data_IF_584775505053
#
_entry.id   IF_584775505053
#
_cell.length_a   1.000
_cell.length_b   1.000
_cell.length_c   1.000
_cell.angle_alpha   90.00
_cell.angle_beta   90.00
_cell.angle_gamma   90.00
#
_symmetry.space_group_name_H-M   'P 1'
#
loop_
_entity.id
_entity.type
_entity.pdbx_description
1 polymer ?
#
# COMPACT_ATOMS: atom_id res chain seq x y z
N UNK A 1 -7.64 -2.33 3.04
CA UNK A 1 -8.79 -2.58 3.82
C UNK A 1 -9.79 -3.19 2.94
N UNK A 2 -10.72 -3.86 3.77
CA UNK A 2 -12.12 -4.44 3.19
C UNK A 2 -12.49 -3.20 2.85
N UNK A 3 -13.54 -2.78 1.49
CA UNK A 3 -13.96 -1.35 1.21
C UNK A 3 -15.77 -1.71 2.50
N UNK A 4 -16.01 -0.15 3.21
CA UNK A 4 -16.78 0.50 3.89
C UNK A 4 -17.25 -0.42 5.19
N UNK A 5 -16.11 -1.87 5.42
CA UNK A 5 -16.34 -2.48 6.95
C UNK A 5 -16.15 -1.91 7.85
N UNK A 6 -15.45 -0.57 8.20
CA UNK A 6 -14.45 -0.18 9.19
C UNK A 6 -14.14 -0.45 10.60
N UNK A 7 -14.51 -2.20 10.40
CA UNK A 7 -14.10 -2.87 11.54
C UNK A 7 -12.14 -3.36 11.76
N UNK A 8 -11.66 -2.86 13.39
CA UNK A 8 -10.38 -3.11 13.44
C UNK A 8 -9.45 -4.23 12.07
N UNK A 9 -8.61 -4.16 11.75
CA UNK A 9 -7.83 -5.22 11.07
C UNK A 9 -7.44 -6.07 12.03
N UNK A 10 -8.20 -7.37 11.84
CA UNK A 10 -7.18 -8.48 12.82
C UNK A 10 -6.07 -9.44 12.13
N UNK A 11 -6.52 -9.48 10.73
CA UNK A 11 -5.59 -10.66 9.66
C UNK A 11 -4.55 -9.81 8.89
N UNK A 12 -3.09 -9.71 8.42
CA UNK A 12 -2.63 -9.97 7.57
C UNK A 12 -2.69 -10.33 6.59
N UNK A 13 -2.85 -10.36 5.49
CA UNK A 13 -3.27 -11.54 4.45
C UNK A 13 -2.77 -10.79 3.20
N UNK A 14 -2.85 -11.92 2.06
CA UNK A 14 -2.41 -11.70 0.77
C UNK A 14 -3.99 -11.03 -0.27
N UNK A 15 -3.55 -10.17 -1.03
CA UNK A 15 -4.70 -9.89 -2.21
C UNK A 15 -4.67 -11.27 -3.53
N UNK A 16 -3.45 -11.49 -3.37
CA UNK A 16 -3.42 -13.22 -4.28
C UNK A 16 -3.05 -14.05 -3.39
N UNK A 17 -3.89 -15.03 -2.80
CA UNK A 17 -3.05 -15.95 -1.88
C UNK A 17 -2.05 -16.76 -2.18
N UNK A 18 -0.97 -16.72 -0.95
CA UNK A 18 0.40 -17.79 -1.24
C UNK A 18 -0.17 -18.79 -1.69
N UNK A 19 -1.23 -19.68 -1.54
CA UNK A 19 -1.43 -21.10 -1.65
C UNK A 19 -1.98 -20.79 -3.57
N UNK A 20 -2.01 -19.98 -4.14
CA UNK A 20 -2.06 -19.31 -5.79
C UNK A 20 -1.03 -19.18 -6.37
N UNK A 21 0.10 -18.73 -5.18
CA UNK A 21 1.65 -18.28 -6.05
C UNK A 21 1.69 -16.79 -5.42
N UNK A 22 0.51 -16.36 -4.79
CA UNK A 22 1.11 -15.03 -3.99
C UNK A 22 2.48 -15.19 -3.55
N UNK A 23 3.00 -13.60 -3.76
CA UNK A 23 4.23 -13.47 -2.66
C UNK A 23 4.25 -12.73 -1.56
N UNK A 24 4.89 -12.45 -0.84
CA UNK A 24 5.23 -12.09 0.63
C UNK A 24 5.26 -10.76 0.28
N UNK A 25 4.98 -9.78 0.21
CA UNK A 25 5.48 -8.74 -0.09
C UNK A 25 4.74 -7.31 0.49
N UNK A 26 5.01 -6.15 0.64
CA UNK A 26 4.27 -5.03 1.29
C UNK A 26 3.00 -4.88 -0.14
N UNK A 27 3.29 -5.16 -1.59
CA UNK A 27 2.29 -5.00 -2.79
C UNK A 27 1.34 -5.50 -2.58
N UNK A 28 1.47 -7.03 -2.17
CA UNK A 28 0.34 -8.12 -2.30
C UNK A 28 -0.06 -8.42 -0.88
N UNK A 29 0.19 -7.22 0.31
CA UNK A 29 -0.33 -7.11 1.71
C UNK A 29 -1.37 -6.54 1.81
N UNK A 30 -2.41 -7.07 2.77
CA UNK A 30 -3.65 -6.53 2.77
C UNK A 30 -4.14 -6.82 4.60
N UNK A 31 -4.51 -5.61 5.53
CA UNK A 31 -5.24 -5.53 6.31
C UNK A 31 -6.51 -5.99 6.44
N UNK A 32 -7.21 -6.93 6.68
CA UNK A 32 -8.94 -6.78 7.19
C UNK A 32 -9.52 -7.53 8.29
N UNK A 33 -9.94 -7.28 8.66
CA UNK A 33 -11.17 -7.62 9.88
C UNK A 33 -11.49 -9.43 9.22
N UNK A 34 -11.47 -10.22 10.41
CA UNK A 34 -11.52 -11.58 10.22
C UNK A 34 -12.67 -12.48 9.53
N UNK A 35 -13.99 -11.80 9.38
CA UNK A 35 -14.94 -11.98 8.83
C UNK A 35 -15.33 -11.51 6.79
N UNK A 36 -14.13 -10.03 6.65
CA UNK A 36 -13.98 -10.11 5.67
C UNK A 36 -12.83 -10.92 4.93
N UNK A 37 -12.09 -11.78 5.46
CA UNK A 37 -10.84 -12.25 5.44
C UNK A 37 -11.09 -13.85 4.88
N UNK A 38 -12.37 -14.43 5.47
CA UNK A 38 -12.85 -15.58 5.68
C UNK A 38 -13.68 -15.52 4.06
N UNK A 39 -14.58 -14.19 3.80
CA UNK A 39 -15.09 -13.50 2.77
C UNK A 39 -14.95 -14.13 1.52
N UNK A 40 -13.53 -13.48 1.71
CA UNK A 40 -12.64 -13.09 0.30
C UNK A 40 -12.19 -14.27 -0.18
N UNK A 41 -11.92 -15.73 0.94
CA UNK A 41 -11.82 -17.15 0.13
C UNK A 41 -12.29 -17.74 -0.55
N UNK A 42 -13.57 -17.14 -0.90
CA UNK A 42 -15.00 -18.13 -1.37
C UNK A 42 -14.59 -17.66 -2.74
N UNK A 43 -15.20 -18.93 -3.49
CA UNK A 43 -14.79 -18.66 -5.29
C UNK A 43 -15.40 -17.36 -5.95
N UNK A 44 -14.74 -16.78 -6.51
CA UNK A 44 -15.96 -15.60 -7.54
C UNK A 44 -15.06 -14.32 -6.68
N UNK A 45 -14.36 -14.03 -5.87
CA UNK A 45 -13.57 -13.16 -5.56
C UNK A 45 -12.68 -12.95 -6.02
N UNK A 46 -12.17 -11.89 -6.33
CA UNK A 46 -10.90 -11.05 -6.80
C UNK A 46 -10.45 -10.24 -6.02
N UNK A 47 -8.97 -10.25 -5.93
CA UNK A 47 -8.49 -8.95 -5.24
C UNK A 47 -6.89 -8.59 -5.81
N UNK A 48 -7.03 -7.37 -6.37
CA UNK A 48 -5.72 -6.64 -7.29
C UNK A 48 -5.19 -5.34 -6.63
N UNK A 49 -3.71 -5.61 -5.97
CA UNK A 49 -3.11 -4.21 -6.32
C UNK A 49 -2.43 -3.30 -6.66
N UNK A 50 -2.23 -2.19 -6.93
CA UNK A 50 -1.37 -1.48 -7.27
C UNK A 50 -0.39 -0.54 -6.13
N UNK A 51 0.89 -0.18 -6.52
CA UNK A 51 1.38 1.02 -5.14
C UNK A 51 1.94 2.03 -7.20
N UNK A 52 1.28 2.84 -6.50
CA UNK A 52 1.84 4.16 -7.26
C UNK A 52 2.14 5.27 -6.38
N UNK A 53 3.62 5.75 -6.63
CA UNK A 53 4.64 6.87 -5.30
C UNK A 53 4.05 6.60 -3.82
N UNK A 54 4.11 5.17 -3.85
CA UNK A 54 4.29 4.83 -2.19
C UNK A 54 2.82 4.70 -1.51
N UNK A 55 1.66 5.43 -2.90
CA UNK A 55 0.06 4.97 -2.38
C UNK A 55 -0.32 3.29 -2.71
N UNK A 56 -0.65 2.50 -1.77
CA UNK A 56 -1.65 1.04 -2.49
C UNK A 56 -2.87 1.07 -2.51
N UNK A 57 -3.12 0.86 -3.26
CA UNK A 57 -4.97 1.08 -3.64
C UNK A 57 -4.68 -0.69 -3.94
N UNK A 58 -6.26 -1.63 -3.26
CA UNK A 58 -6.82 -2.42 -3.86
C UNK A 58 -8.09 -2.55 -4.18
N UNK A 59 -7.96 -3.49 -5.31
CA UNK A 59 -9.55 -3.44 -6.21
C UNK A 59 -10.31 -4.81 -5.74
N UNK A 60 -11.10 -4.89 -5.35
CA UNK A 60 -12.18 -5.63 -4.93
C UNK A 60 -13.14 -6.18 -5.70
N UNK A 61 -12.95 -7.22 -6.76
CA UNK A 61 -14.14 -7.51 -7.60
C UNK A 61 -14.89 -8.66 -6.87
N UNK A 62 -16.50 -8.61 -6.80
CA UNK A 62 -16.85 -9.66 -5.89
C UNK A 62 -17.63 -10.54 -6.69
N UNK A 63 -17.80 -11.40 -6.25
CA UNK A 63 -18.74 -12.58 -6.57
C UNK A 63 -19.70 -12.42 -8.25
N UNK A 64 -20.41 -11.57 -7.55
CA UNK A 64 -21.32 -10.89 -8.45
C UNK A 64 -20.79 -9.34 -9.81
N UNK A 65 -19.31 -9.70 -9.86
CA UNK A 65 -19.20 -8.37 -10.54
C UNK A 65 -19.39 -7.31 -9.88
N UNK A 66 -19.35 -6.37 -8.82
CA UNK A 66 -18.97 -5.37 -8.16
C UNK A 66 -17.97 -5.29 -8.09
N UNK A 67 -17.44 -3.94 -8.37
CA UNK A 67 -15.84 -3.58 -8.19
C UNK A 67 -15.86 -2.64 -6.99
N UNK A 68 -15.00 -2.66 -5.98
CA UNK A 68 -14.61 -1.78 -5.04
C UNK A 68 -13.48 -1.25 -4.67
N UNK A 69 -13.09 -0.34 -4.60
CA UNK A 69 -11.73 0.47 -4.06
C UNK A 69 -10.93 0.85 -2.92
N UNK A 70 -10.32 0.15 -2.27
CA UNK A 70 -9.64 0.40 -0.95
C UNK A 70 -8.15 1.26 -1.05
N UNK A 71 -7.99 2.31 -1.15
CA UNK A 71 -7.16 3.51 -1.18
C UNK A 71 -6.44 3.69 0.19
N UNK A 72 -5.30 3.20 0.41
CA UNK A 72 -4.29 4.09 1.49
C UNK A 72 -4.67 5.30 1.66
N UNK A 73 -4.40 5.93 3.17
CA UNK A 73 -4.39 7.06 2.96
C UNK A 73 -2.93 7.48 3.24
N UNK A 74 -2.77 9.08 2.72
CA UNK A 74 -1.05 8.97 2.89
C UNK A 74 -0.31 9.04 3.95
N UNK A 75 0.92 8.63 4.11
CA UNK A 75 1.12 8.06 4.94
C UNK A 75 1.53 9.52 6.69
N UNK A 76 1.23 8.81 7.68
CA UNK A 76 1.35 10.05 8.91
C UNK A 76 2.93 10.73 8.73
N UNK A 77 2.78 11.96 8.78
CA UNK A 77 4.31 12.81 8.93
C UNK A 77 4.07 14.02 7.36
N UNK A 78 5.44 14.67 7.46
CA UNK A 78 5.94 15.11 6.27
C UNK A 78 6.24 14.23 5.06
N UNK A 79 5.55 13.97 3.75
CA UNK A 79 5.78 13.45 3.15
C UNK A 79 6.68 13.90 2.38
N UNK A 80 7.54 12.31 2.63
CA UNK A 80 8.72 12.00 1.83
C UNK A 80 8.18 11.91 0.27
N UNK A 81 8.57 13.07 -0.85
CA UNK A 81 8.87 13.19 -2.11
C UNK A 81 9.72 12.62 -2.23
N UNK A 82 9.95 11.59 -2.69
CA UNK A 82 11.35 11.26 -3.27
C UNK A 82 10.67 12.36 -4.70
N UNK A 83 11.54 13.42 -4.00
CA UNK A 83 12.03 14.82 -5.13
C UNK A 83 12.98 14.37 -6.09
N UNK A 84 12.57 14.16 -7.17
CA UNK A 84 13.91 13.23 -8.10
C UNK A 84 14.79 14.74 -8.14
N UNK A 85 15.14 15.18 -7.06
CA UNK A 85 16.34 16.15 -6.60
C UNK A 85 17.14 16.11 -7.95
N UNK A 86 17.35 16.84 -8.84
CA UNK A 86 18.52 16.92 -10.00
C UNK A 86 19.83 16.96 -9.30
N UNK A 87 20.89 15.78 -9.91
CA UNK A 87 21.90 15.80 -9.39
C UNK A 87 22.89 17.39 -8.74
N UNK A 88 22.35 18.66 -9.21
CA UNK A 88 22.80 19.70 -8.33
C UNK A 88 22.01 20.07 -7.61
N UNK A 89 20.85 19.69 -7.16
CA UNK A 89 19.99 20.31 -5.96
C UNK A 89 20.38 19.02 -4.96
N UNK A 90 20.61 18.23 -5.24
CA UNK A 90 21.34 17.42 -4.00
C UNK A 90 22.94 17.63 -3.73
N UNK A 91 24.05 18.03 -5.12
CA UNK A 91 24.93 18.70 -4.38
C UNK A 91 25.10 19.75 -3.45
N UNK A 92 24.47 20.53 -4.18
CA UNK A 92 23.95 21.69 -3.19
C UNK A 92 23.89 21.44 -1.79
N UNK A 93 23.24 20.82 -1.63
CA UNK A 93 22.54 20.17 0.19
C UNK A 93 23.27 19.69 0.48
N UNK A 94 24.41 18.93 0.05
CA UNK A 94 25.10 18.37 0.96
C UNK A 94 26.42 19.42 1.10
N UNK A 95 27.35 20.15 0.41
CA UNK A 95 27.82 20.99 0.67
C UNK A 95 27.03 22.73 1.78
N UNK A 96 26.12 22.84 1.56
CA UNK A 96 25.56 23.59 2.66
C UNK A 96 25.40 22.84 4.11
N UNK A 97 25.39 21.39 4.07
CA UNK A 97 25.59 21.05 5.67
C UNK A 97 27.50 20.85 5.79
N UNK A 98 28.08 20.10 4.95
CA UNK A 98 29.08 20.42 5.49
C UNK A 98 30.13 21.38 6.08
N UNK A 99 29.27 22.86 5.09
CA UNK A 99 29.75 24.39 5.18
C UNK A 99 29.35 25.05 6.49
N UNK A 100 28.23 24.31 6.99
CA UNK A 100 27.63 24.41 8.38
C UNK A 100 28.17 24.23 9.49
N UNK A 101 28.82 22.72 9.22
CA UNK A 101 29.03 22.04 10.02
C UNK A 101 30.56 22.46 10.22
N UNK A 102 31.17 23.32 9.90
CA UNK A 102 32.75 23.46 9.74
C UNK A 102 32.26 24.89 10.16
N UNK A 103 31.86 25.80 10.29
CA UNK A 103 31.37 27.52 11.01
C UNK A 103 31.21 26.93 12.67
#
# INVERSE_FOLDING_TARGET
RTPFCNAPIRHHDHATPDRAGGHTNALNGLGMCQACNYAKEADGWQVTTTDRDGQHTAEFVTPTNATYYSIAPPLPGTPVRRRQLSLIEGQLSIDLVTFGAAA
#
